data_IF_142493761106
#
_entry.id   IF_142493761106
#
_cell.length_a   1.000
_cell.length_b   1.000
_cell.length_c   1.000
_cell.angle_alpha   90.00
_cell.angle_beta   90.00
_cell.angle_gamma   90.00
#
_symmetry.space_group_name_H-M   'P 1'
#
loop_
_entity.id
_entity.type
_entity.pdbx_description
1 polymer ?
#
# COMPACT_ATOMS: atom_id res chain seq x y z
N UNK A 1 -60.88 30.21 -22.77
CA UNK A 1 -60.11 29.44 -23.91
C UNK A 1 -58.48 29.56 -23.68
N UNK A 2 -57.94 28.86 -23.34
CA UNK A 2 -56.31 29.14 -23.40
C UNK A 2 -55.24 30.04 -22.94
N UNK A 3 -54.95 29.72 -22.02
CA UNK A 3 -53.90 30.41 -21.07
C UNK A 3 -52.74 29.25 -21.77
N UNK A 4 -51.16 30.14 -22.21
CA UNK A 4 -50.16 29.43 -22.26
C UNK A 4 -49.03 30.16 -21.25
N UNK A 5 -48.78 29.60 -20.89
CA UNK A 5 -47.30 29.38 -19.89
C UNK A 5 -46.04 29.15 -21.06
N UNK A 6 -44.81 29.96 -20.36
CA UNK A 6 -43.76 29.20 -20.82
C UNK A 6 -43.16 28.34 -20.52
N UNK A 7 -42.67 27.18 -21.10
CA UNK A 7 -41.94 26.08 -20.47
C UNK A 7 -40.65 26.47 -20.83
N UNK A 8 -39.91 26.88 -19.30
CA UNK A 8 -38.97 26.82 -19.06
C UNK A 8 -38.08 25.76 -19.17
N UNK A 9 -37.30 25.25 -20.48
CA UNK A 9 -36.38 23.90 -20.41
C UNK A 9 -35.78 24.07 -19.60
N UNK A 10 -35.58 23.22 -18.17
CA UNK A 10 -34.31 23.11 -17.47
C UNK A 10 -33.07 22.06 -18.05
N UNK A 11 -32.27 22.78 -18.80
CA UNK A 11 -31.16 22.40 -19.07
C UNK A 11 -30.46 21.39 -18.15
N UNK A 12 -30.17 20.12 -18.26
CA UNK A 12 -29.52 19.32 -16.99
C UNK A 12 -28.13 19.64 -16.72
N UNK A 13 -27.78 20.46 -15.51
CA UNK A 13 -26.38 20.72 -15.01
C UNK A 13 -25.73 20.01 -15.07
N UNK A 14 -24.78 19.77 -16.25
CA UNK A 14 -23.78 19.14 -16.16
C UNK A 14 -23.26 19.35 -14.56
N UNK A 15 -22.50 18.41 -13.65
CA UNK A 15 -22.17 18.48 -12.35
C UNK A 15 -20.61 18.26 -12.82
N UNK A 16 -19.87 19.28 -12.91
CA UNK A 16 -19.07 19.68 -13.33
C UNK A 16 -18.06 19.60 -12.13
N UNK A 17 -17.24 18.79 -11.79
CA UNK A 17 -16.12 18.60 -10.76
C UNK A 17 -16.45 17.83 -9.37
N UNK A 18 -16.44 16.95 -9.20
CA UNK A 18 -16.77 16.25 -8.14
C UNK A 18 -15.31 16.23 -6.99
N UNK A 19 -15.40 17.44 -6.11
CA UNK A 19 -14.76 17.82 -5.02
C UNK A 19 -13.40 16.97 -5.14
N UNK A 20 -12.01 18.19 -5.53
CA UNK A 20 -10.98 17.86 -4.79
C UNK A 20 -10.62 17.90 -3.79
N UNK A 21 -10.46 16.94 -3.24
CA UNK A 21 -10.25 16.67 -1.79
C UNK A 21 -8.89 17.97 -1.17
N UNK A 22 -9.37 18.68 -0.28
CA UNK A 22 -8.31 19.89 -0.37
C UNK A 22 -7.55 18.94 0.93
N UNK A 23 -6.64 19.15 0.32
CA UNK A 23 -5.37 17.95 1.78
C UNK A 23 -4.86 19.06 2.99
N UNK A 24 -4.74 20.37 2.67
CA UNK A 24 -4.76 21.25 3.70
C UNK A 24 -5.65 21.47 4.87
N UNK A 25 -6.65 21.22 4.35
CA UNK A 25 -8.03 20.99 5.38
C UNK A 25 -8.10 19.67 5.81
N UNK A 26 -7.83 18.74 5.18
CA UNK A 26 -7.51 16.74 6.05
C UNK A 26 -6.18 16.95 6.85
N UNK A 27 -5.31 17.80 6.62
CA UNK A 27 -3.58 18.04 7.53
C UNK A 27 -4.27 18.41 9.05
N UNK A 28 -5.15 19.92 8.90
CA UNK A 28 -5.36 20.52 9.57
C UNK A 28 -6.50 20.01 10.76
N UNK A 29 -7.75 19.26 10.22
CA UNK A 29 -8.58 17.83 10.94
C UNK A 29 -7.34 16.91 11.47
N UNK A 30 -6.72 16.54 10.79
CA UNK A 30 -5.62 15.25 11.43
C UNK A 30 -4.94 16.14 12.53
N UNK A 31 -4.56 17.10 12.21
CA UNK A 31 -3.49 17.80 13.04
C UNK A 31 -4.56 17.94 14.81
N UNK A 32 -5.54 18.38 14.33
CA UNK A 32 -6.61 18.67 15.70
C UNK A 32 -6.68 17.14 16.48
N UNK A 33 -6.97 15.99 15.63
CA UNK A 33 -7.40 15.07 16.21
C UNK A 33 -6.75 14.42 17.16
N UNK A 34 -5.45 14.42 16.45
CA UNK A 34 -3.83 13.67 17.06
C UNK A 34 -3.85 15.11 18.25
N UNK A 35 -3.51 15.72 18.18
CA UNK A 35 -3.56 17.01 19.42
C UNK A 35 -4.67 16.42 20.61
N UNK A 36 -5.92 16.32 20.01
CA UNK A 36 -6.89 15.88 21.08
C UNK A 36 -6.90 14.50 21.84
N UNK A 37 -5.96 13.58 20.79
CA UNK A 37 -5.71 12.07 21.67
C UNK A 37 -4.36 12.89 22.35
N UNK A 38 -3.57 13.23 22.29
CA UNK A 38 -2.51 13.58 23.20
C UNK A 38 -2.51 14.39 24.23
N UNK A 39 -3.83 15.22 24.37
CA UNK A 39 -4.11 15.78 25.49
C UNK A 39 -5.00 14.88 26.18
N UNK A 40 -5.31 13.90 25.95
CA UNK A 40 -5.96 12.91 26.90
C UNK A 40 -4.90 11.84 27.45
N UNK A 41 -3.39 11.83 26.90
CA UNK A 41 -2.22 11.21 27.46
C UNK A 41 -2.01 9.77 26.78
N UNK A 42 -2.77 10.41 25.83
CA UNK A 42 -2.47 8.64 24.87
C UNK A 42 -1.69 8.97 23.26
N UNK A 43 -1.35 7.81 23.29
CA UNK A 43 -0.06 7.95 21.88
C UNK A 43 -1.06 7.72 20.49
N UNK A 44 -1.03 9.07 19.92
CA UNK A 44 -2.01 8.53 18.81
C UNK A 44 -0.94 7.79 17.42
N UNK A 45 -1.70 6.51 17.57
CA UNK A 45 -0.98 5.89 16.37
C UNK A 45 -1.61 6.01 15.26
N UNK A 46 -0.85 6.01 14.12
CA UNK A 46 -0.83 5.97 12.56
C UNK A 46 -0.75 4.75 12.10
N UNK A 47 -2.16 4.27 11.50
CA UNK A 47 -1.83 3.03 11.09
C UNK A 47 -1.65 3.25 9.27
N UNK A 48 -0.66 2.47 8.63
CA UNK A 48 -0.52 2.86 7.08
C UNK A 48 -0.65 1.67 6.67
N UNK A 49 -0.86 0.38 7.36
CA UNK A 49 -0.48 -1.24 6.63
C UNK A 49 -1.81 -2.15 6.35
N UNK A 50 -2.93 -0.92 6.98
CA UNK A 50 -4.42 -1.36 7.34
C UNK A 50 -4.98 -2.00 5.63
N UNK A 51 -5.17 -2.93 5.02
CA UNK A 51 -5.72 -3.63 4.09
C UNK A 51 -6.93 -4.02 4.05
N UNK A 52 -8.26 -3.88 3.09
CA UNK A 52 -9.03 -4.86 3.55
C UNK A 52 -9.89 -5.04 2.13
N UNK A 53 -10.98 -6.36 2.18
CA UNK A 53 -11.80 -6.05 0.90
C UNK A 53 -12.83 -4.84 1.10
N UNK A 54 -12.83 -4.08 0.23
CA UNK A 54 -13.47 -2.60 0.18
C UNK A 54 -15.28 -2.55 -0.01
N UNK A 55 -15.49 -4.08 -0.37
CA UNK A 55 -17.05 -4.38 -0.91
C UNK A 55 -17.74 -5.03 0.79
N UNK A 56 -17.10 -5.35 1.47
CA UNK A 56 -17.62 -5.94 2.80
C UNK A 56 -16.86 -5.51 4.15
N UNK A 57 -16.80 -3.78 4.09
CA UNK A 57 -16.22 -3.03 4.67
C UNK A 57 -17.17 -2.31 5.42
N UNK A 58 -17.64 -2.44 6.75
CA UNK A 58 -17.95 -1.33 7.58
C UNK A 58 -17.69 -0.43 8.19
N UNK A 59 -17.57 0.70 7.40
CA UNK A 59 -16.65 2.01 7.56
C UNK A 59 -17.10 2.26 9.42
N UNK A 60 -18.45 2.22 9.82
CA UNK A 60 -18.58 2.70 10.85
C UNK A 60 -18.35 1.95 12.08
N UNK A 61 -18.07 0.96 11.79
CA UNK A 61 -17.66 -0.12 12.41
C UNK A 61 -16.17 0.07 13.03
N UNK A 62 -15.58 0.26 11.52
CA UNK A 62 -13.92 0.67 11.98
C UNK A 62 -13.43 2.27 12.52
N UNK A 63 -14.40 2.91 12.22
CA UNK A 63 -14.59 4.60 12.46
C UNK A 63 -14.54 4.46 14.28
N UNK A 64 -15.58 3.54 15.05
CA UNK A 64 -15.28 3.07 15.81
C UNK A 64 -14.34 2.39 16.84
N UNK A 65 -13.69 1.40 16.22
CA UNK A 65 -12.55 0.64 16.69
C UNK A 65 -11.78 1.74 17.03
N UNK A 66 -11.52 2.67 15.83
CA UNK A 66 -10.09 3.34 15.75
C UNK A 66 -10.39 4.46 17.14
N UNK A 67 -11.68 4.84 17.25
CA UNK A 67 -11.76 5.62 18.58
C UNK A 67 -11.50 5.31 19.74
N UNK A 68 -11.85 3.84 19.94
CA UNK A 68 -11.49 2.56 21.30
C UNK A 68 -10.24 2.27 21.34
N UNK A 69 -9.45 2.72 20.45
CA UNK A 69 -8.51 2.06 20.46
C UNK A 69 -7.03 3.15 20.32
N UNK A 70 -7.69 4.30 20.49
CA UNK A 70 -6.87 5.74 20.11
C UNK A 70 -6.20 5.71 19.07
N UNK A 71 -6.53 4.85 18.19
CA UNK A 71 -6.14 5.20 16.45
C UNK A 71 -6.51 6.45 15.84
N UNK A 72 -5.06 7.17 15.83
CA UNK A 72 -5.19 8.73 15.48
C UNK A 72 -5.41 9.09 13.93
N UNK A 73 -5.04 8.35 13.21
CA UNK A 73 -5.18 8.74 11.82
C UNK A 73 -5.25 6.79 11.17
N UNK A 74 -5.83 6.40 9.91
CA UNK A 74 -5.23 4.85 9.28
C UNK A 74 -5.47 5.33 7.84
N UNK A 75 -4.92 4.62 6.69
CA UNK A 75 -4.21 4.83 5.54
C UNK A 75 -5.13 3.59 5.65
N UNK A 76 -6.29 3.41 5.02
CA UNK A 76 -6.88 1.70 5.18
C UNK A 76 -6.98 1.99 3.48
N UNK A 77 -5.89 0.97 3.03
CA UNK A 77 -5.89 0.49 1.17
C UNK A 77 -7.09 -1.04 1.55
N UNK A 78 -7.06 -0.66 -0.18
CA UNK A 78 -8.44 -1.52 -0.99
C UNK A 78 -7.53 -2.93 -1.63
N UNK A 79 -7.51 -3.82 -1.07
CA UNK A 79 -7.22 -5.46 -2.07
C UNK A 79 -7.85 -5.19 -3.27
N UNK A 80 -7.41 -5.11 -4.29
CA UNK A 80 -8.18 -5.75 -5.44
C UNK A 80 -8.39 -7.19 -5.54
N UNK A 81 -9.33 -7.74 -5.43
CA UNK A 81 -9.64 -9.36 -5.17
C UNK A 81 -10.00 -9.72 -6.94
N UNK A 82 -9.65 -11.01 -7.09
CA UNK A 82 -9.51 -11.78 -8.27
C UNK A 82 -11.11 -11.28 -8.96
N UNK A 83 -12.05 -11.47 -8.68
CA UNK A 83 -13.48 -10.88 -8.62
C UNK A 83 -13.16 -9.26 -9.82
N UNK A 84 -12.86 -8.30 -8.62
CA UNK A 84 -12.79 -6.95 -9.06
C UNK A 84 -11.42 -6.83 -10.15
N UNK A 85 -10.53 -7.74 -10.01
CA UNK A 85 -9.36 -7.73 -11.16
C UNK A 85 -10.57 -8.04 -12.69
N UNK A 86 -11.20 -8.95 -12.29
CA UNK A 86 -10.84 -9.52 -13.71
C UNK A 86 -12.47 -8.99 -14.51
N UNK A 87 -13.48 -7.96 -13.93
CA UNK A 87 -13.78 -6.67 -13.97
C UNK A 87 -13.31 -5.53 -13.90
N UNK A 88 -11.95 -5.39 -14.42
CA UNK A 88 -11.12 -4.18 -15.40
C UNK A 88 -10.75 -3.57 -13.72
N UNK A 89 -11.27 -3.74 -12.66
CA UNK A 89 -11.04 -2.73 -11.82
C UNK A 89 -9.12 -2.82 -11.47
N UNK A 90 -8.47 -1.28 -11.41
CA UNK A 90 -7.75 -1.12 -11.44
C UNK A 90 -7.19 0.12 -10.49
N UNK A 91 -8.07 0.88 -10.21
CA UNK A 91 -8.13 1.30 -8.73
C UNK A 91 -9.32 1.50 -7.77
N UNK A 92 -9.73 1.28 -6.93
CA UNK A 92 -10.89 1.25 -5.84
C UNK A 92 -11.31 2.60 -5.55
N UNK A 93 -12.23 2.98 -5.61
CA UNK A 93 -12.54 4.30 -4.85
C UNK A 93 -13.11 4.39 -2.91
N UNK A 94 -12.26 3.25 -2.34
CA UNK A 94 -12.68 3.39 -1.00
C UNK A 94 -11.90 4.44 0.13
N UNK A 95 -11.00 5.08 -0.51
CA UNK A 95 -10.49 6.33 -0.07
C UNK A 95 -11.48 7.67 0.18
N UNK A 96 -12.18 7.72 -1.40
CA UNK A 96 -13.14 8.33 -1.33
C UNK A 96 -14.81 8.20 0.01
N UNK A 97 -15.12 7.03 -0.26
CA UNK A 97 -16.15 6.70 0.48
C UNK A 97 -15.38 6.84 2.28
N UNK A 98 -14.38 6.71 2.52
CA UNK A 98 -13.86 6.51 3.41
C UNK A 98 -13.64 8.74 4.31
N UNK A 99 -13.45 8.95 3.55
CA UNK A 99 -13.26 10.52 3.40
C UNK A 99 -14.43 11.35 3.22
N UNK A 100 -15.71 10.85 3.08
CA UNK A 100 -16.79 11.08 2.88
C UNK A 100 -17.30 10.94 4.12
N UNK A 101 -17.37 10.39 4.80
CA UNK A 101 -17.86 9.59 6.36
C UNK A 101 -17.04 10.31 7.50
N UNK A 102 -15.10 10.14 7.45
CA UNK A 102 -14.88 10.17 8.17
C UNK A 102 -13.68 11.00 8.05
N UNK A 103 -13.58 11.86 7.20
CA UNK A 103 -12.56 13.08 6.62
C UNK A 103 -11.07 13.36 7.93
N UNK A 104 -11.34 12.75 9.28
CA UNK A 104 -10.47 13.54 10.37
C UNK A 104 -9.65 12.27 10.36
N UNK A 105 -10.39 11.09 10.15
CA UNK A 105 -9.48 9.51 10.70
C UNK A 105 -8.65 9.15 8.92
N UNK A 106 -9.28 9.42 8.21
CA UNK A 106 -8.23 8.34 7.16
C UNK A 106 -7.55 9.52 6.04
N UNK A 107 -6.42 8.48 6.31
CA UNK A 107 -5.52 9.26 5.00
C UNK A 107 -5.84 8.76 3.57
N UNK A 108 -6.33 9.48 2.91
CA UNK A 108 -6.67 8.58 1.33
C UNK A 108 -5.24 7.87 0.77
N UNK A 109 -5.79 6.75 0.18
CA UNK A 109 -4.54 5.94 -0.06
C UNK A 109 -4.96 5.45 -1.50
N UNK A 110 -3.74 4.55 -2.12
CA UNK A 110 -3.63 4.08 -3.26
C UNK A 110 -4.56 2.81 -2.70
N UNK A 111 -4.24 2.00 -3.75
CA UNK A 111 -4.65 -0.25 -4.09
C UNK A 111 -3.61 -0.40 -3.33
N UNK A 112 -3.94 -1.38 -2.50
CA UNK A 112 -2.54 -2.51 -2.47
C UNK A 112 -1.55 -2.74 -3.81
N UNK A 113 -0.62 -3.18 -3.73
CA UNK A 113 0.18 -3.50 -5.32
C UNK A 113 0.56 -5.13 -4.85
N UNK A 114 -0.54 -6.11 -4.74
CA UNK A 114 -0.73 -7.54 -5.15
C UNK A 114 -0.85 -8.40 -5.97
N UNK A 115 -0.77 -9.45 -6.39
CA UNK A 115 -1.39 -9.97 -7.68
C UNK A 115 -2.80 -10.01 -7.44
N UNK A 116 -3.13 -10.55 -8.25
CA UNK A 116 -2.39 -10.12 -10.28
C UNK A 116 -1.98 -8.46 -10.45
N UNK A 117 -2.68 -7.60 -9.45
CA UNK A 117 -2.88 -6.32 -10.21
C UNK A 117 -1.11 -5.70 -9.98
N UNK A 118 -0.19 -5.80 -9.37
CA UNK A 118 1.12 -5.62 -9.78
C UNK A 118 1.50 -6.46 -10.79
N UNK A 119 1.00 -7.42 -10.94
CA UNK A 119 2.15 -8.94 -12.01
C UNK A 119 1.73 -8.67 -12.96
N UNK A 120 0.25 -9.11 -13.52
CA UNK A 120 -0.41 -9.23 -14.48
C UNK A 120 -0.96 -7.74 -15.82
N UNK A 121 -0.77 -7.05 -14.68
CA UNK A 121 -1.53 -6.31 -15.08
C UNK A 121 -0.91 -4.56 -14.54
N UNK A 122 0.25 -4.84 -14.47
CA UNK A 122 0.91 -3.96 -13.66
C UNK A 122 1.04 -2.41 -14.49
N UNK A 123 1.04 -2.05 -15.27
CA UNK A 123 0.70 -0.97 -16.45
C UNK A 123 -0.73 -0.34 -16.26
N UNK A 124 -1.18 -1.14 -16.36
CA UNK A 124 -2.51 -0.25 -16.02
C UNK A 124 -3.36 0.00 -14.50
N UNK A 125 -2.59 -1.02 -13.42
CA UNK A 125 -2.75 -0.67 -12.46
C UNK A 125 -1.67 0.21 -12.18
N UNK A 126 -0.36 0.76 -12.33
CA UNK A 126 -0.12 1.86 -12.14
C UNK A 126 0.06 2.89 -12.80
N UNK A 127 -1.02 2.83 -14.08
CA UNK A 127 -1.44 4.12 -14.84
C UNK A 127 -3.14 4.56 -13.85
N UNK A 128 -3.35 3.74 -13.51
CA UNK A 128 -4.40 4.06 -12.80
C UNK A 128 -4.25 4.79 -11.21
N UNK A 129 -3.35 4.45 -10.78
CA UNK A 129 -2.37 4.90 -9.07
C UNK A 129 -1.76 6.41 -9.76
N UNK A 130 -1.00 6.66 -10.49
CA UNK A 130 -0.60 8.10 -11.19
C UNK A 130 -1.75 8.67 -11.11
N UNK A 131 -2.65 8.38 -11.92
CA UNK A 131 -4.00 9.24 -12.63
C UNK A 131 -4.53 9.85 -10.95
N UNK A 132 -4.69 8.81 -9.86
CA UNK A 132 -5.23 9.29 -8.53
C UNK A 132 -4.22 10.23 -8.23
N UNK A 133 -2.79 10.10 -8.34
CA UNK A 133 -1.80 10.72 -8.16
C UNK A 133 -1.88 12.56 -8.15
N UNK A 134 -1.72 12.06 -9.90
CA UNK A 134 -1.91 13.76 -10.36
C UNK A 134 -3.45 14.45 -10.57
N UNK A 135 -4.94 13.52 -9.86
CA UNK A 135 -5.50 14.08 -9.72
C UNK A 135 -5.94 14.57 -7.78
N UNK A 136 -4.77 14.47 -7.16
CA UNK A 136 -4.56 14.75 -5.61
C UNK A 136 -5.84 13.98 -4.92
N UNK A 137 -6.31 12.87 -5.40
CA UNK A 137 -6.91 11.93 -5.16
C UNK A 137 -6.26 11.20 -3.56
N UNK A 138 -5.01 10.99 -3.34
CA UNK A 138 -4.32 10.37 -2.77
C UNK A 138 -3.27 10.76 -1.92
N UNK A 139 -2.65 10.41 -0.92
CA UNK A 139 -1.30 11.11 -0.13
C UNK A 139 -0.64 10.08 0.04
N UNK A 140 -0.88 9.06 -0.32
CA UNK A 140 0.02 7.69 0.29
C UNK A 140 -0.40 7.05 -1.41
N UNK A 141 0.68 6.54 -1.43
CA UNK A 141 0.38 5.02 -2.58
C UNK A 141 0.55 3.70 -1.45
N UNK A 142 -0.34 2.77 -2.12
CA UNK A 142 -0.78 1.32 -1.06
C UNK A 142 0.75 0.62 -0.95
N UNK A 143 0.97 -0.68 -0.64
CA UNK A 143 1.85 -1.52 -0.19
C UNK A 143 1.75 -2.05 -1.40
N UNK A 144 3.00 -2.36 -2.39
CA UNK A 144 3.72 -3.17 -3.56
C UNK A 144 4.40 -4.46 -3.09
N UNK A 145 3.62 -5.27 -3.49
CA UNK A 145 4.50 -6.92 -2.87
C UNK A 145 5.51 -6.66 -4.27
N UNK A 146 6.80 -6.75 -3.51
CA UNK A 146 8.02 -6.94 -4.61
C UNK A 146 8.32 -8.28 -4.11
N UNK A 147 9.13 -8.36 -3.00
CA UNK A 147 8.98 -9.60 -2.50
C UNK A 147 8.12 -10.44 -1.10
N UNK A 148 7.57 -11.00 -1.38
CA UNK A 148 6.42 -11.09 -0.18
C UNK A 148 6.02 -12.96 -0.59
N UNK A 149 6.17 -14.00 0.84
CA UNK A 149 5.79 -14.81 1.14
C UNK A 149 4.56 -15.44 2.09
N UNK A 150 3.91 -16.02 1.17
CA UNK A 150 2.42 -16.74 2.08
C UNK A 150 2.63 -16.80 3.21
N UNK A 151 1.40 -15.96 4.29
CA UNK A 151 1.71 -15.96 5.76
C UNK A 151 1.23 -17.52 5.91
N UNK A 152 1.25 -17.67 7.21
CA UNK A 152 1.57 -19.17 7.84
C UNK A 152 0.02 -19.31 7.31
N UNK A 153 -1.07 -18.57 7.41
CA UNK A 153 -2.70 -18.96 7.05
C UNK A 153 -2.93 -19.59 5.55
N UNK A 154 -2.00 -18.60 4.79
CA UNK A 154 -2.09 -19.18 3.52
C UNK A 154 -2.28 -20.06 3.21
N UNK A 155 -0.30 -20.57 3.55
CA UNK A 155 -0.18 -21.78 3.47
C UNK A 155 -0.58 -23.15 3.77
N UNK A 156 -1.57 -22.50 5.32
CA UNK A 156 -2.65 -23.94 6.08
C UNK A 156 -3.56 -23.59 5.23
N UNK A 157 -4.33 -22.95 4.11
CA UNK A 157 -5.24 -22.77 3.14
C UNK A 157 -4.66 -22.87 1.63
N UNK A 158 -3.18 -23.50 1.48
CA UNK A 158 -3.02 -23.59 0.14
C UNK A 158 -2.97 -22.75 -1.00
N UNK A 159 -2.89 -21.11 -0.72
CA UNK A 159 -2.97 -20.17 -1.33
C UNK A 159 -1.66 -19.38 -1.42
N UNK A 160 -1.18 -20.13 -2.38
CA UNK A 160 0.13 -19.92 -2.52
C UNK A 160 0.52 -19.04 -3.78
N UNK A 161 -0.89 -18.03 -4.30
CA UNK A 161 -0.63 -17.51 -5.22
C UNK A 161 0.23 -15.46 -4.53
N UNK A 162 0.09 -15.82 -3.41
CA UNK A 162 1.49 -14.35 -2.85
C UNK A 162 2.74 -15.17 -2.45
N UNK A 163 3.06 -15.94 -3.40
CA UNK A 163 4.35 -16.11 -3.14
C UNK A 163 5.36 -15.07 -4.86
N UNK A 164 5.51 -13.72 -4.13
CA UNK A 164 5.98 -12.82 -4.80
C UNK A 164 7.63 -12.56 -5.06
N UNK A 165 7.62 -12.36 -6.11
CA UNK A 165 9.19 -12.65 -6.65
C UNK A 165 9.33 -11.58 -7.79
N UNK A 166 9.40 -9.87 -7.40
CA UNK A 166 9.66 -9.20 -8.44
C UNK A 166 10.86 -7.88 -8.27
N UNK A 167 11.45 -7.90 -9.34
CA UNK A 167 12.88 -7.31 -9.19
C UNK A 167 12.79 -6.12 -8.76
N UNK A 168 12.95 -5.46 -7.64
CA UNK A 168 13.01 -4.20 -7.23
C UNK A 168 13.05 -2.95 -8.42
N UNK A 169 14.55 -3.54 -8.70
CA UNK A 169 15.73 -2.80 -9.81
C UNK A 169 14.86 -2.77 -11.05
N UNK A 170 13.57 -3.62 -11.56
CA UNK A 170 13.14 -4.35 -12.52
C UNK A 170 12.15 -2.62 -13.28
N UNK A 171 11.53 -3.10 -14.38
CA UNK A 171 10.41 -1.87 -14.75
C UNK A 171 9.62 -1.20 -13.94
N UNK A 172 9.18 -2.49 -13.31
CA UNK A 172 7.82 -2.18 -12.11
C UNK A 172 8.41 -1.20 -11.07
N UNK A 173 9.76 -1.50 -10.42
CA UNK A 173 9.95 -0.47 -9.07
C UNK A 173 10.60 0.80 -9.64
N UNK A 174 11.19 0.33 -11.15
CA UNK A 174 11.75 2.07 -11.57
C UNK A 174 10.39 3.13 -11.68
N UNK A 175 9.52 2.14 -12.23
CA UNK A 175 8.26 3.03 -12.39
C UNK A 175 7.71 3.80 -10.89
N UNK A 176 7.60 2.80 -9.84
CA UNK A 176 7.01 3.44 -8.78
C UNK A 176 8.33 4.27 -8.07
N UNK A 177 9.24 3.79 -7.75
CA UNK A 177 10.42 5.24 -7.57
C UNK A 177 10.49 6.36 -7.76
N UNK A 178 10.28 6.24 -9.98
CA UNK A 178 10.08 7.27 -10.53
C UNK A 178 8.64 8.18 -10.24
N UNK A 179 7.97 7.41 -10.07
CA UNK A 179 6.61 8.51 -9.68
C UNK A 179 6.31 9.19 -8.53
N UNK A 180 7.41 8.51 -7.48
CA UNK A 180 7.28 9.12 -5.84
C UNK A 180 8.44 10.50 -5.85
N UNK A 181 9.43 10.20 -6.78
CA UNK A 181 10.39 11.07 -6.80
C UNK A 181 9.68 12.32 -7.75
N UNK A 182 9.47 12.32 -8.39
CA UNK A 182 8.61 13.13 -9.55
C UNK A 182 7.16 13.79 -8.45
N UNK A 183 6.77 13.30 -7.74
CA UNK A 183 5.26 13.66 -6.73
C UNK A 183 5.53 14.18 -5.49
N UNK A 184 6.52 13.62 -5.23
CA UNK A 184 6.90 13.24 -3.43
C UNK A 184 5.51 12.68 -2.68
N UNK A 185 5.11 12.09 -3.66
CA UNK A 185 4.01 10.69 -2.76
C UNK A 185 4.90 9.61 -2.21
N UNK A 186 4.47 9.28 -0.97
CA UNK A 186 5.46 7.79 -0.46
C UNK A 186 4.48 6.85 -1.10
N UNK A 187 5.59 6.22 -0.76
CA UNK A 187 4.87 4.53 -0.74
C UNK A 187 5.51 3.68 -0.32
N UNK A 188 4.59 1.82 -0.04
CA UNK A 188 4.96 0.89 1.03
C UNK A 188 5.76 0.39 -0.09
N UNK A 189 6.86 -0.77 0.29
CA UNK A 189 7.04 -1.80 -0.19
C UNK A 189 6.90 -3.19 0.72
N UNK A 190 6.68 -4.02 0.07
CA UNK A 190 6.45 -5.39 1.22
C UNK A 190 7.77 -6.11 0.00
N UNK A 191 8.55 -6.07 0.94
CA UNK A 191 10.30 -6.49 0.64
C UNK A 191 10.51 -7.95 1.59
N UNK A 192 10.87 -8.72 1.55
CA UNK A 192 10.90 -9.19 2.66
C UNK A 192 12.81 -9.22 2.91
N UNK A 193 13.36 -9.98 4.30
CA UNK A 193 14.57 -9.34 3.90
C UNK A 193 15.31 -10.36 3.71
N UNK A 194 16.22 -10.38 3.17
CA UNK A 194 17.30 -11.48 2.25
C UNK A 194 18.19 -10.65 2.14
N UNK A 195 19.64 -10.93 2.21
CA UNK A 195 20.88 -10.75 1.63
C UNK A 195 21.01 -9.87 0.32
N UNK A 196 20.40 -11.11 -0.22
CA UNK A 196 20.56 -11.11 -1.85
C UNK A 196 19.83 -9.82 -2.28
N UNK A 197 18.84 -8.99 -1.85
CA UNK A 197 17.63 -8.17 -2.22
C UNK A 197 17.86 -7.21 -1.54
N UNK A 198 19.18 -6.76 -0.57
CA UNK A 198 19.68 -5.28 -0.08
C UNK A 198 20.19 -4.91 -1.27
N UNK A 199 21.30 -5.00 -1.82
CA UNK A 199 21.64 -4.20 -2.76
C UNK A 199 20.98 -3.61 -3.72
N UNK A 200 20.09 -4.26 -4.56
CA UNK A 200 19.36 -3.65 -5.61
C UNK A 200 18.45 -2.62 -4.57
N UNK A 201 17.76 -2.77 -3.11
CA UNK A 201 16.52 -1.68 -2.70
C UNK A 201 17.94 -0.44 -2.69
N UNK A 202 18.99 -0.78 -1.94
CA UNK A 202 19.97 0.36 -1.56
C UNK A 202 20.56 1.02 -3.21
N UNK A 203 20.52 0.17 -4.37
CA UNK A 203 20.60 0.87 -5.78
C UNK A 203 19.98 2.01 -6.05
N UNK A 204 18.46 1.39 -5.97
CA UNK A 204 17.28 1.74 -6.29
C UNK A 204 16.89 3.55 -5.31
N UNK A 205 17.30 3.19 -4.20
CA UNK A 205 17.62 4.26 -3.29
C UNK A 205 18.63 5.51 -3.50
N UNK A 206 19.64 5.12 -3.90
CA UNK A 206 20.93 6.14 -4.72
C UNK A 206 20.55 6.76 -5.74
N UNK A 207 19.44 5.88 -6.66
CA UNK A 207 19.11 6.60 -7.97
C UNK A 207 18.14 7.26 -8.08
N UNK A 208 17.31 7.20 -6.96
CA UNK A 208 15.95 8.21 -6.94
C UNK A 208 15.76 8.26 -5.35
N UNK A 209 16.96 9.67 -5.35
CA UNK A 209 17.08 10.03 -3.95
C UNK A 209 16.11 10.70 -3.20
N UNK A 210 15.01 11.18 -3.86
CA UNK A 210 14.08 12.17 -3.53
C UNK A 210 12.40 11.47 -2.97
N UNK A 211 12.81 9.70 -3.80
CA UNK A 211 12.03 9.11 -3.46
C UNK A 211 11.18 8.49 -2.03
N UNK A 212 10.55 8.95 -1.47
CA UNK A 212 9.73 8.71 -0.26
C UNK A 212 9.73 7.29 -0.24
N UNK A 213 10.32 6.32 0.49
CA UNK A 213 10.05 4.92 0.51
C UNK A 213 9.81 4.34 2.29
N UNK A 214 8.51 3.37 2.23
CA UNK A 214 8.69 2.93 3.27
C UNK A 214 8.58 1.33 3.17
N UNK A 215 9.56 0.75 3.98
CA UNK A 215 9.45 -0.62 3.63
C UNK A 215 9.05 -1.39 5.01
N UNK A 216 8.02 -2.04 4.37
CA UNK A 216 7.19 -2.32 5.27
C UNK A 216 7.54 -3.86 6.30
N UNK A 217 7.25 -3.45 7.31
CA UNK A 217 7.25 -4.17 8.73
C UNK A 217 9.06 -4.81 9.11
N UNK A 218 9.36 -3.63 9.82
CA UNK A 218 10.70 -3.23 10.62
C UNK A 218 11.37 -4.39 10.82
N UNK A 219 12.30 -5.04 10.67
CA UNK A 219 12.97 -6.36 11.52
C UNK A 219 11.93 -7.54 11.55
N UNK A 220 10.73 -8.09 10.66
CA UNK A 220 10.08 -9.04 10.78
C UNK A 220 10.82 -9.94 9.74
N UNK A 221 11.83 -10.40 10.10
CA UNK A 221 13.18 -11.47 9.30
C UNK A 221 12.17 -12.82 9.25
N UNK A 222 11.74 -13.33 7.95
CA UNK A 222 10.99 -14.42 7.68
C UNK A 222 11.81 -15.81 7.82
N UNK A 223 13.31 -15.29 7.20
CA UNK A 223 14.36 -16.24 6.99
C UNK A 223 15.56 -15.62 7.50
N UNK A 224 15.99 -16.06 8.92
CA UNK A 224 17.06 -15.72 9.27
C UNK A 224 18.79 -15.78 8.80
N UNK A 225 19.01 -16.95 8.22
CA UNK A 225 19.53 -17.66 7.65
C UNK A 225 19.84 -16.91 6.41
N UNK A 226 18.80 -16.60 5.48
CA UNK A 226 18.95 -15.48 4.36
C UNK A 226 19.14 -14.25 5.12
N UNK A 227 19.10 -13.84 6.43
CA UNK A 227 19.39 -12.24 6.20
C UNK A 227 20.65 -11.91 7.56
N UNK A 228 21.89 -12.53 7.40
CA UNK A 228 22.96 -12.74 8.40
C UNK A 228 23.51 -11.05 8.16
N UNK A 229 23.26 -10.31 7.49
CA UNK A 229 23.65 -8.65 7.02
C UNK A 229 22.77 -8.01 7.76
N UNK A 230 21.58 -8.37 7.66
CA UNK A 230 20.70 -7.02 8.34
C UNK A 230 20.35 -7.14 10.18
N UNK A 231 21.18 -6.44 10.38
CA UNK A 231 21.52 -6.18 11.67
C UNK A 231 20.80 -4.79 11.73
N UNK A 232 21.04 -4.29 13.28
CA UNK A 232 20.50 -2.97 14.00
C UNK A 232 21.60 -2.01 13.16
N UNK A 233 22.71 -2.60 13.30
CA UNK A 233 23.53 -1.50 12.16
C UNK A 233 23.62 -1.18 11.31
N UNK A 234 23.55 -2.34 10.24
CA UNK A 234 23.16 -1.81 9.06
C UNK A 234 21.87 -0.98 8.84
N UNK A 235 20.95 -0.99 9.65
CA UNK A 235 19.50 -0.62 9.60
C UNK A 235 20.19 0.48 9.88
N UNK A 236 20.52 1.24 10.97
CA UNK A 236 21.38 2.62 11.44
C UNK A 236 21.74 3.13 9.93
N UNK A 237 22.73 2.62 9.63
CA UNK A 237 23.83 3.05 8.32
C UNK A 237 22.62 3.59 7.45
N UNK A 238 21.76 2.43 6.83
CA UNK A 238 20.77 2.85 5.84
C UNK A 238 19.59 4.32 5.83
N UNK A 239 19.19 4.06 7.44
CA UNK A 239 18.76 5.10 7.62
C UNK A 239 19.45 6.54 8.15
N UNK A 240 21.01 6.56 7.88
CA UNK A 240 21.67 8.15 7.99
C UNK A 240 22.12 7.72 6.37
N UNK A 241 22.38 7.19 5.42
CA UNK A 241 22.73 7.01 4.02
C UNK A 241 21.31 7.53 3.17
N UNK A 242 20.18 7.48 3.68
CA UNK A 242 18.86 7.33 3.22
C UNK A 242 17.73 8.12 3.63
N UNK A 243 18.06 8.97 4.10
CA UNK A 243 16.82 10.00 5.29
C UNK A 243 15.10 10.27 4.72
N UNK A 244 15.00 9.51 3.07
CA UNK A 244 13.68 9.21 2.73
C UNK A 244 13.43 8.03 2.51
N UNK A 245 14.00 7.05 3.14
CA UNK A 245 13.76 5.71 3.55
C UNK A 245 13.11 5.62 4.77
N UNK A 246 11.57 4.87 5.18
CA UNK A 246 11.34 5.18 6.21
C UNK A 246 10.59 3.29 7.02
N UNK A 247 10.60 2.87 7.86
CA UNK A 247 10.26 1.52 8.39
C UNK A 247 8.92 2.25 8.80
N UNK A 248 7.77 0.71 9.00
CA UNK A 248 6.81 0.98 9.58
C UNK A 248 6.88 -0.14 10.53
N UNK A 249 6.43 -0.21 11.75
CA UNK A 249 6.66 -0.95 12.96
C UNK A 249 5.48 -1.74 12.86
N UNK A 250 4.36 -2.20 11.99
CA UNK A 250 3.62 -2.98 12.33
C UNK A 250 3.79 -4.62 11.84
N UNK A 251 3.50 -5.10 12.72
CA UNK A 251 3.69 -6.36 13.05
C UNK A 251 2.77 -7.68 13.11
N UNK A 252 2.65 -8.68 12.62
CA UNK A 252 1.65 -9.32 12.69
C UNK A 252 1.88 -10.00 14.01
N UNK A 253 0.55 -10.87 14.86
CA UNK A 253 0.80 -11.24 15.97
C UNK A 253 1.76 -12.69 16.46
N UNK A 254 2.16 -12.35 17.93
CA UNK A 254 3.09 -13.60 18.30
C UNK A 254 2.74 -14.96 18.27
N UNK A 255 1.67 -15.20 17.13
CA UNK A 255 1.49 -16.71 17.05
C UNK A 255 1.84 -16.70 14.98
N UNK A 256 2.10 -15.84 14.37
CA UNK A 256 2.86 -15.29 13.38
C UNK A 256 4.29 -16.65 13.21
N UNK A 257 4.15 -17.85 14.01
CA UNK A 257 4.92 -18.66 13.55
C UNK A 257 4.78 -19.27 11.96
N UNK A 258 6.42 -18.91 11.72
CA UNK A 258 6.28 -19.53 10.23
C UNK A 258 7.57 -20.79 10.39
N UNK A 259 7.17 -21.68 9.60
CA UNK A 259 7.60 -22.85 9.21
C UNK A 259 9.10 -22.78 8.67
N UNK A 260 9.94 -23.56 9.65
CA UNK A 260 11.66 -23.62 9.30
C UNK A 260 11.83 -24.34 8.05
N UNK A 261 11.25 -25.09 7.49
CA UNK A 261 11.31 -25.78 6.24
C UNK A 261 10.37 -25.74 5.13
N UNK A 262 9.50 -24.33 4.41
CA UNK A 262 8.73 -24.76 3.68
C UNK A 262 8.87 -24.15 2.58
N UNK A 263 9.43 -24.13 0.71
CA UNK A 263 11.03 -24.90 1.16
C UNK A 263 11.66 -24.10 -0.42
N UNK A 264 12.85 -25.05 0.00
CA UNK A 264 13.81 -24.79 -1.10
C UNK A 264 13.85 -25.95 -2.44
N UNK A 265 12.72 -26.82 -2.09
CA UNK A 265 12.09 -27.47 -2.90
C UNK A 265 11.64 -27.13 -4.51
N UNK A 266 11.42 -25.81 -4.00
CA UNK A 266 10.57 -25.30 -5.50
C UNK A 266 11.84 -24.76 -6.44
N UNK A 267 13.02 -24.69 -6.01
CA UNK A 267 14.23 -24.42 -6.81
C UNK A 267 14.64 -25.82 -7.36
N UNK A 268 14.45 -26.51 -7.28
CA UNK A 268 15.10 -28.37 -7.87
C UNK A 268 13.81 -28.95 -9.47
N UNK A 269 13.07 -28.10 -9.38
CA UNK A 269 12.35 -28.01 -10.61
C UNK A 269 12.26 -27.48 -11.92
N UNK A 270 13.02 -26.82 -12.20
CA UNK A 270 13.78 -26.10 -13.44
C UNK A 270 14.75 -26.60 -14.05
N UNK A 271 15.22 -28.00 -13.47
CA UNK A 271 16.14 -28.56 -14.30
C UNK A 271 15.79 -29.82 -15.15
N UNK A 272 14.37 -30.20 -16.19
CA UNK A 272 14.66 -31.04 -17.00
C UNK A 272 14.48 -30.25 -18.23
N UNK A 273 14.96 -29.81 -19.06
CA UNK A 273 14.77 -30.23 -20.95
C UNK A 273 16.25 -28.97 -21.52
N UNK A 274 16.60 -30.11 -22.12
CA UNK A 274 18.33 -30.05 -23.28
C UNK A 274 19.12 -30.98 -22.47
N UNK A 275 19.18 -31.57 -23.12
CA UNK A 275 19.45 -32.48 -24.21
C UNK A 275 20.06 -33.94 -24.69
N UNK A 276 19.34 -34.43 -25.84
CA UNK A 276 19.90 -36.20 -26.83
C UNK A 276 21.45 -36.10 -26.66
N UNK A 277 22.43 -36.96 -25.80
CA UNK A 277 22.86 -37.73 -26.83
C UNK A 277 23.45 -38.81 -25.94
#
# INVERSE_FOLDING_TARGET
MLCALPFVAGLPRTGGAQNIVDFSQLRAGYAQRLKKILAAGELPFVDIESSCNSRKLDIDSVAKSMDRLNIGLMALSADIGKWQFGEGVRFDNLSERLLARYPDRFIPVGNGGQPPALTEAADEFLDAQEAAVRAKKIMLLGEFEFRHYPSPRQVKRNEMDRDVHLHLDGPIGHRVFSLSEKTGVPFQIHYEVEDELLAPSENMLVQYPKARVIWCHLAQIRYIERAPLYTPGYVEALLKRFPNLYFDTAFGDANSRIPPEWPAACAGLGRRWQSSS
#
